data_IF_528729008597
#
_entry.id   IF_528729008597
#
_cell.length_a   1.000
_cell.length_b   1.000
_cell.length_c   1.000
_cell.angle_alpha   90.00
_cell.angle_beta   90.00
_cell.angle_gamma   90.00
#
_symmetry.space_group_name_H-M   'P 1'
#
loop_
_entity.id
_entity.type
_entity.pdbx_description
1 polymer ?
#
# COMPACT_ATOMS: atom_id res chain seq x y z
N UNK A 1 20.14 -38.88 -0.97
CA UNK A 1 20.10 -38.27 -2.28
C UNK A 1 18.74 -37.17 -2.23
N UNK A 2 18.87 -35.66 -1.63
CA UNK A 2 17.20 -35.00 -1.71
C UNK A 2 17.71 -34.08 -1.45
N UNK A 3 18.69 -32.94 -1.98
CA UNK A 3 18.49 -31.49 -2.09
C UNK A 3 18.09 -30.66 -3.21
N UNK A 4 16.66 -30.14 -2.78
CA UNK A 4 16.78 -29.29 -3.92
C UNK A 4 16.09 -28.24 -2.92
N UNK A 5 16.94 -27.42 -2.57
CA UNK A 5 16.39 -25.88 -1.79
C UNK A 5 17.01 -24.68 -2.40
N UNK A 6 16.64 -24.79 -3.61
CA UNK A 6 17.31 -23.64 -4.09
C UNK A 6 16.78 -22.88 -5.84
N UNK A 7 16.06 -21.96 -5.31
CA UNK A 7 15.47 -21.23 -6.46
C UNK A 7 16.33 -19.58 -5.92
N UNK A 8 17.93 -19.65 -6.14
CA UNK A 8 18.19 -18.44 -5.74
C UNK A 8 18.52 -17.52 -7.33
N UNK A 9 17.42 -16.99 -7.38
CA UNK A 9 17.46 -15.80 -8.26
C UNK A 9 18.55 -14.63 -8.38
N UNK A 10 19.12 -15.31 -8.77
CA UNK A 10 20.25 -14.72 -10.11
C UNK A 10 20.08 -13.10 -10.06
N UNK A 11 20.80 -12.05 -9.49
CA UNK A 11 20.38 -10.85 -10.08
C UNK A 11 19.14 -10.02 -8.34
N UNK A 12 20.14 -8.99 -7.67
CA UNK A 12 19.58 -8.27 -7.13
C UNK A 12 18.23 -7.24 -7.71
N UNK A 13 17.49 -7.89 -7.53
CA UNK A 13 16.21 -6.57 -8.45
C UNK A 13 16.63 -5.29 -7.67
N UNK A 14 15.91 -4.36 -8.36
CA UNK A 14 15.93 -3.06 -7.94
C UNK A 14 15.35 -2.60 -6.72
N UNK A 15 13.90 -3.36 -6.24
CA UNK A 15 13.44 -3.54 -5.15
C UNK A 15 14.07 -4.13 -3.87
N UNK A 16 14.98 -5.09 -4.05
CA UNK A 16 15.72 -5.72 -3.04
C UNK A 16 16.65 -5.01 -2.78
N UNK A 17 17.28 -3.76 -3.57
CA UNK A 17 18.08 -2.87 -3.28
C UNK A 17 17.31 -1.74 -2.84
N UNK A 18 16.91 -1.33 -2.82
CA UNK A 18 15.88 0.12 -2.13
C UNK A 18 15.48 -0.31 -1.07
N UNK A 19 14.60 -1.27 -1.04
CA UNK A 19 13.83 -2.16 0.00
C UNK A 19 13.76 -2.28 0.97
N UNK A 20 15.08 -3.88 0.54
CA UNK A 20 15.53 -5.24 1.59
C UNK A 20 14.45 -5.84 2.13
N UNK A 21 14.06 -6.56 1.17
CA UNK A 21 13.01 -7.12 1.34
C UNK A 21 12.93 -8.62 2.51
N UNK A 22 14.69 -9.01 1.90
CA UNK A 22 14.78 -9.81 2.58
C UNK A 22 15.83 -9.81 4.09
N UNK A 23 15.94 -8.47 4.35
CA UNK A 23 16.55 -8.06 5.65
C UNK A 23 15.46 -7.98 6.38
N UNK A 24 13.98 -7.17 6.24
CA UNK A 24 12.81 -7.00 6.44
C UNK A 24 11.98 -8.59 6.68
N UNK A 25 12.60 -9.42 6.08
CA UNK A 25 11.83 -10.61 5.98
C UNK A 25 10.13 -10.67 5.28
N UNK A 26 10.23 -9.95 4.53
CA UNK A 26 8.83 -9.74 3.53
C UNK A 26 8.99 -10.10 2.28
N UNK A 27 8.08 -9.75 1.32
CA UNK A 27 8.53 -10.05 -0.08
C UNK A 27 7.34 -8.99 -0.96
N UNK A 28 7.61 -8.78 -2.01
CA UNK A 28 7.29 -8.11 -3.24
C UNK A 28 5.69 -7.96 -2.81
N UNK A 29 5.38 -9.13 -2.81
CA UNK A 29 3.53 -9.66 -3.35
C UNK A 29 3.20 -8.42 -1.93
N UNK A 30 3.87 -9.01 -0.55
CA UNK A 30 3.39 -8.23 0.82
C UNK A 30 3.33 -7.15 0.66
N UNK A 31 4.42 -6.49 0.46
CA UNK A 31 4.46 -4.80 0.25
C UNK A 31 3.59 -4.20 -0.85
N UNK A 32 3.19 -4.87 -1.76
CA UNK A 32 2.57 -4.49 -2.80
C UNK A 32 0.92 -4.03 -2.11
N UNK A 33 0.47 -5.40 -1.42
CA UNK A 33 -0.91 -5.66 -1.08
C UNK A 33 -1.05 -4.71 0.59
N UNK A 34 -0.39 -4.33 1.11
CA UNK A 34 0.38 -3.77 2.30
C UNK A 34 -0.14 -2.12 1.93
N UNK A 35 0.55 -1.52 0.97
CA UNK A 35 0.69 -0.48 0.13
C UNK A 35 -0.58 -0.23 -0.56
N UNK A 36 -1.06 -1.07 -1.21
CA UNK A 36 -2.38 -0.73 -2.03
C UNK A 36 -3.38 -0.69 -0.51
N UNK A 37 -3.51 -1.32 0.19
CA UNK A 37 -4.17 -1.36 1.20
C UNK A 37 -4.58 0.06 1.80
N UNK A 38 -3.19 0.69 2.45
CA UNK A 38 -2.94 1.95 2.75
C UNK A 38 -3.58 2.87 1.81
N UNK A 39 -3.36 2.70 0.56
CA UNK A 39 -3.66 3.80 -0.36
C UNK A 39 -5.46 3.57 -0.57
N UNK A 40 -5.76 2.62 -0.69
CA UNK A 40 -7.94 2.39 -0.54
C UNK A 40 -7.78 3.22 0.92
N UNK A 41 -7.33 3.01 2.04
CA UNK A 41 -7.73 3.47 3.20
C UNK A 41 -8.03 4.82 2.72
N UNK A 42 -6.69 5.72 2.53
CA UNK A 42 -6.64 7.25 2.29
C UNK A 42 -7.64 7.45 1.39
N UNK A 43 -7.70 6.78 0.37
CA UNK A 43 -8.93 6.76 -0.81
C UNK A 43 -10.15 6.90 -0.46
N UNK A 44 -10.93 5.93 0.41
CA UNK A 44 -11.70 5.71 1.31
C UNK A 44 -12.17 6.79 2.08
N UNK A 45 -10.95 7.49 2.77
CA UNK A 45 -11.45 8.20 3.89
C UNK A 45 -11.87 9.68 2.67
N UNK A 46 -10.90 10.06 2.03
CA UNK A 46 -11.07 11.79 1.16
C UNK A 46 -12.56 11.50 0.72
N UNK A 47 -13.11 10.26 0.12
CA UNK A 47 -14.73 10.02 -0.11
C UNK A 47 -15.53 10.43 0.73
N UNK A 48 -15.54 9.46 1.76
CA UNK A 48 -16.34 9.03 2.95
C UNK A 48 -16.36 10.16 3.99
N UNK A 49 -15.31 11.48 4.29
CA UNK A 49 -15.55 12.59 4.82
C UNK A 49 -16.63 13.68 4.59
N UNK A 50 -16.56 13.84 3.20
CA UNK A 50 -17.34 15.00 3.21
C UNK A 50 -18.46 14.25 2.40
N UNK A 51 -18.80 13.43 2.05
CA UNK A 51 -20.50 12.56 2.04
C UNK A 51 -20.60 12.64 3.31
N UNK A 52 -20.13 11.86 4.56
CA UNK A 52 -20.88 12.25 6.13
C UNK A 52 -21.11 13.91 5.91
N UNK A 53 -20.50 14.33 5.98
CA UNK A 53 -20.62 15.41 6.65
C UNK A 53 -22.04 16.72 5.41
N UNK A 54 -22.26 15.90 4.03
CA UNK A 54 -22.94 16.98 2.92
C UNK A 54 -24.67 16.11 3.44
N UNK A 55 -24.42 14.64 4.43
CA UNK A 55 -25.88 14.41 5.18
C UNK A 55 -25.93 15.04 6.23
N UNK A 56 -25.42 15.95 6.73
CA UNK A 56 -25.55 16.94 7.99
C UNK A 56 -25.98 18.22 7.41
N UNK A 57 -26.72 18.64 6.68
CA UNK A 57 -26.82 19.65 5.60
C UNK A 57 -25.83 20.99 5.64
N UNK A 58 -24.08 20.55 5.47
CA UNK A 58 -23.85 21.75 5.58
C UNK A 58 -22.52 21.39 3.84
N UNK A 59 -22.80 22.77 3.18
CA UNK A 59 -22.35 22.71 1.79
C UNK A 59 -20.84 21.91 1.50
N UNK A 60 -21.22 21.22 0.54
CA UNK A 60 -19.78 20.05 0.47
C UNK A 60 -18.97 20.71 -0.40
N UNK A 61 -18.92 21.74 -0.95
CA UNK A 61 -18.04 23.17 -1.00
C UNK A 61 -16.92 22.97 0.16
N UNK A 62 -17.44 23.13 1.64
CA UNK A 62 -16.53 23.87 2.58
C UNK A 62 -15.10 22.35 3.40
N UNK A 63 -15.28 21.35 2.23
CA UNK A 63 -14.53 19.91 2.62
C UNK A 63 -13.03 20.41 1.71
N UNK A 64 -13.34 21.48 0.62
CA UNK A 64 -12.51 21.14 -0.46
C UNK A 64 -11.03 22.19 -0.17
N UNK A 65 -12.12 23.40 0.60
CA UNK A 65 -11.02 24.84 0.29
C UNK A 65 -10.47 24.57 1.93
N UNK A 66 -9.22 24.93 2.11
CA UNK A 66 -8.30 25.71 1.26
C UNK A 66 -6.56 25.18 1.37
#
# INVERSE_FOLDING_TARGET
MSQQHTTQASGQGMLERVFKLREHGTTARTEVIAGFTTFLTMVYIVFVNPQILGVAGMDTSAVFVT
#
